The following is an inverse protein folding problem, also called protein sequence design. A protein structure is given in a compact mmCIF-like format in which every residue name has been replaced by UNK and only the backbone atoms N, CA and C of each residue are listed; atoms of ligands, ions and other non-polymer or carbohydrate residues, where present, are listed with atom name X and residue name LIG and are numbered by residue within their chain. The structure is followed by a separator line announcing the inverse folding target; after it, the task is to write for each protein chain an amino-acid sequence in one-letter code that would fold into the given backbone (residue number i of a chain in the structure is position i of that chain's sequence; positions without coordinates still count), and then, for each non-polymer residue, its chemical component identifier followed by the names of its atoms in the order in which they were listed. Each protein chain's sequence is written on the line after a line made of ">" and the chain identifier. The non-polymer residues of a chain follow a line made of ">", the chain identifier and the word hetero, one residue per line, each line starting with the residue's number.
data_IF_527382497830
#
_entry.id   IF_527382497830
#
_cell.length_a   1.000
_cell.length_b   1.000
_cell.length_c   1.000
_cell.angle_alpha   90.00
_cell.angle_beta   90.00
_cell.angle_gamma   90.00
#
_symmetry.space_group_name_H-M   'P 1'
#
loop_
_entity.id
_entity.type
_entity.pdbx_description
1 polymer ?
#
# COMPACT_ATOMS: atom_id res chain seq x y z
N UNK A 1 3.39 -11.24 10.53
CA UNK A 1 2.08 -11.42 10.42
C UNK A 1 1.76 -11.01 9.05
N UNK A 2 0.79 -11.65 8.29
CA UNK A 2 0.82 -11.44 7.08
C UNK A 2 -0.53 -10.85 6.63
N UNK A 3 -0.20 -9.52 5.37
CA UNK A 3 -1.17 -8.62 5.10
C UNK A 3 -1.44 -8.79 3.67
N UNK A 4 -3.03 -8.51 3.23
CA UNK A 4 -3.02 -7.88 2.23
C UNK A 4 -2.73 -7.04 1.32
N UNK A 5 -2.09 -7.19 -0.11
CA UNK A 5 -2.24 -5.56 -0.78
C UNK A 5 -2.75 -5.63 -1.59
N UNK A 6 -3.45 -4.82 -2.10
CA UNK A 6 -4.66 -4.61 -3.58
C UNK A 6 -4.51 -3.03 -4.07
N UNK A 7 -3.87 -3.36 -5.17
CA UNK A 7 -3.79 -1.95 -6.03
C UNK A 7 -5.20 -1.56 -6.93
N UNK A 8 -5.51 0.15 -6.41
CA UNK A 8 -6.82 0.09 -7.31
C UNK A 8 -6.79 1.14 -8.13
N UNK A 9 -7.39 1.34 -9.12
CA UNK A 9 -7.05 3.01 -10.05
C UNK A 9 -5.90 3.06 -11.35
N UNK A 10 -5.80 3.61 -11.66
CA UNK A 10 -4.76 4.11 -12.52
C UNK A 10 -3.54 3.51 -12.28
N UNK A 11 -3.49 1.88 -12.69
CA UNK A 11 -1.89 1.04 -11.91
C UNK A 11 -2.75 -0.24 -11.64
N UNK A 12 -3.90 -0.61 -11.55
CA UNK A 12 -4.74 -2.18 -11.40
C UNK A 12 -3.72 -3.21 -12.32
N UNK A 13 -3.31 -2.67 -13.61
CA UNK A 13 -2.37 -3.26 -14.55
C UNK A 13 -1.18 -3.76 -14.18
N UNK A 14 -0.77 -3.44 -12.98
CA UNK A 14 0.56 -3.41 -12.42
C UNK A 14 0.35 -4.36 -11.26
N UNK A 15 -1.05 -5.08 -10.82
CA UNK A 15 -1.27 -5.73 -9.85
C UNK A 15 -0.66 -6.90 -9.87
N UNK A 16 -0.83 -7.71 -11.18
CA UNK A 16 0.15 -8.47 -11.74
C UNK A 16 1.52 -8.64 -11.27
N UNK A 17 2.23 -7.60 -11.14
CA UNK A 17 3.83 -7.41 -10.77
C UNK A 17 4.01 -7.24 -9.36
N UNK A 18 3.01 -7.61 -8.47
CA UNK A 18 2.72 -7.00 -6.79
C UNK A 18 2.86 -7.97 -6.51
N UNK A 19 3.30 -8.56 -4.98
CA UNK A 19 2.78 -9.25 -4.45
C UNK A 19 1.24 -9.06 -3.64
N UNK A 20 0.44 -9.97 -3.75
CA UNK A 20 -0.98 -10.05 -3.07
C UNK A 20 -0.84 -10.30 -1.94
N UNK A 21 0.09 -10.77 -1.23
CA UNK A 21 0.61 -10.97 0.39
C UNK A 21 1.78 -9.99 0.51
N UNK A 22 2.55 -9.54 1.82
CA UNK A 22 3.20 -9.37 2.18
C UNK A 22 3.45 -9.58 3.49
N UNK A 23 4.53 -10.44 3.85
CA UNK A 23 4.58 -11.03 5.33
C UNK A 23 5.49 -9.71 5.78
N UNK A 24 5.29 -9.37 6.72
CA UNK A 24 5.73 -8.01 8.11
C UNK A 24 6.11 -9.09 9.27
N UNK A 25 7.42 -7.80 10.48
CA UNK A 25 7.48 -8.45 11.48
C UNK A 25 6.08 -7.91 12.53
N UNK A 26 6.35 -8.42 13.63
CA UNK A 26 5.19 -8.44 14.36
C UNK A 26 4.98 -6.73 14.96
N UNK A 27 3.99 -5.90 14.86
CA UNK A 27 3.92 -4.68 15.15
C UNK A 27 4.60 -3.39 14.27
N UNK A 28 4.48 -4.19 12.85
CA UNK A 28 4.86 -2.97 12.22
C UNK A 28 3.70 -2.15 11.36
N UNK A 29 3.64 -0.94 10.63
CA UNK A 29 2.82 -0.23 10.93
C UNK A 29 2.89 -0.20 9.07
N UNK A 30 1.86 1.43 8.59
CA UNK A 30 1.77 1.21 6.88
C UNK A 30 2.96 2.20 6.37
N UNK A 31 4.34 2.43 6.93
CA UNK A 31 5.12 3.24 6.37
C UNK A 31 6.91 1.54 6.24
N UNK A 32 6.40 0.72 7.20
CA UNK A 32 7.47 -0.57 7.10
C UNK A 32 6.50 -1.36 5.85
N UNK A 33 5.21 -1.32 5.57
CA UNK A 33 4.65 -2.38 4.59
C UNK A 33 5.37 -1.71 2.99
N UNK A 34 4.93 -0.27 2.73
CA UNK A 34 5.53 0.29 2.14
C UNK A 34 6.86 0.30 1.86
N UNK A 35 7.45 0.55 2.45
CA UNK A 35 9.18 0.30 2.35
C UNK A 35 9.13 -1.01 1.54
N UNK A 36 8.50 -2.11 2.29
CA UNK A 36 8.71 -3.55 2.03
C UNK A 36 8.22 -4.11 0.52
N UNK A 37 7.34 -3.06 -0.15
CA UNK A 37 6.25 -2.96 -1.18
C UNK A 37 7.14 -2.46 -2.05
N UNK A 38 8.10 -1.52 -2.26
CA UNK A 38 8.77 -0.47 -2.66
C UNK A 38 10.49 -1.10 -3.13
N UNK A 39 11.00 -2.37 -2.15
CA UNK A 39 11.55 -3.28 -2.00
C UNK A 39 11.11 -4.44 -2.96
N UNK A 40 10.18 -5.09 -2.89
CA UNK A 40 9.74 -6.12 -3.51
C UNK A 40 9.70 -5.62 -5.15
N UNK A 41 9.05 -4.48 -5.48
CA UNK A 41 9.07 -3.59 -6.51
C UNK A 41 9.03 -1.98 -6.63
N UNK A 42 10.64 -2.01 -6.93
CA UNK A 42 11.11 -0.74 -6.86
C UNK A 42 10.45 0.05 -8.26
N UNK A 43 10.12 1.37 -8.07
CA UNK A 43 9.92 2.63 -8.96
C UNK A 43 8.37 2.16 -9.21
N UNK A 44 7.79 1.60 -8.19
CA UNK A 44 6.40 1.05 -8.37
C UNK A 44 5.42 2.35 -7.90
N UNK A 45 5.79 2.60 -6.59
CA UNK A 45 4.88 3.78 -5.69
C UNK A 45 4.96 4.98 -6.02
N UNK A 46 4.10 5.36 -6.98
CA UNK A 46 3.79 7.24 -6.70
C UNK A 46 3.35 7.85 -5.76
N UNK A 47 4.65 8.61 -4.89
CA UNK A 47 4.39 9.85 -4.47
C UNK A 47 2.75 10.29 -4.01
N UNK A 48 2.20 10.42 -4.85
CA UNK A 48 0.49 10.96 -4.83
C UNK A 48 -0.33 9.94 -5.08
N UNK A 49 0.30 8.52 -4.76
CA UNK A 49 -0.32 7.57 -4.13
C UNK A 49 -1.43 7.43 -3.31
N UNK A 50 -3.05 7.25 -3.11
CA UNK A 50 -3.54 7.11 -1.81
C UNK A 50 -2.87 6.03 -0.88
N UNK A 51 -3.17 5.75 0.37
CA UNK A 51 -3.06 4.85 1.12
C UNK A 51 -3.99 4.35 2.26
N UNK A 52 -4.88 3.74 2.13
CA UNK A 52 -6.03 3.19 2.53
C UNK A 52 -5.66 1.56 3.54
N UNK A 53 -6.00 1.76 4.97
CA UNK A 53 -5.97 0.40 5.59
C UNK A 53 -7.41 0.15 6.40
N UNK A 54 -7.22 -1.15 5.93
CA UNK A 54 -8.75 -1.70 5.93
C UNK A 54 -9.91 -0.69 5.59
N UNK A 55 -10.00 0.36 4.32
CA UNK A 55 -10.79 1.12 3.93
C UNK A 55 -10.71 1.86 4.44
N UNK A 56 -9.79 2.39 5.39
CA UNK A 56 -9.55 3.82 5.85
C UNK A 56 -9.18 4.26 5.32
N UNK A 57 -8.68 5.78 4.37
CA UNK A 57 -7.87 6.59 3.85
C UNK A 57 -6.33 7.10 4.90
N UNK A 58 -5.79 7.09 5.04
CA UNK A 58 -4.55 7.55 5.75
C UNK A 58 -3.23 8.43 5.36
N UNK A 59 -3.68 8.33 4.38
CA UNK A 59 -2.69 9.91 3.71
C UNK A 59 -2.49 8.96 1.75
N UNK A 60 -1.22 9.57 2.18
CA UNK A 60 -0.37 9.52 0.55
C UNK A 60 0.88 8.66 0.84
N UNK A 61 0.94 8.16 0.04
CA UNK A 61 2.25 7.39 0.19
C UNK A 61 3.92 8.79 0.44
N UNK A 62 3.49 9.50 -0.13
CA UNK A 62 4.48 10.48 0.69
C UNK A 62 4.58 11.27 1.83
N UNK A 63 2.54 11.09 2.30
CA UNK A 63 3.01 11.72 3.48
C UNK A 63 1.57 11.13 3.86
N UNK A 64 1.40 9.99 4.93
CA UNK A 64 0.77 9.23 5.75
C UNK A 64 0.57 9.05 7.21
N UNK A 65 -0.43 8.61 7.97
CA UNK A 65 0.13 8.40 9.40
C UNK A 65 0.44 7.34 9.57
N UNK A 66 1.55 7.04 10.28
CA UNK A 66 1.75 5.76 10.82
C UNK A 66 0.88 5.07 11.90
N UNK A 67 0.14 4.28 11.19
CA UNK A 67 -1.10 3.24 11.57
C UNK A 67 -0.86 2.51 11.97
N UNK A 68 -0.59 1.05 13.31
CA UNK A 68 0.14 -0.25 13.60
C UNK A 68 -0.73 -0.60 12.75
N UNK A 69 -0.26 -2.20 12.37
CA UNK A 69 -0.86 -2.68 10.99
C UNK A 69 -1.38 -4.25 11.85
N UNK A 70 -2.28 -4.49 11.72
CA UNK A 70 -2.11 -6.09 11.92
C UNK A 70 -2.26 -7.19 11.25
N UNK A 71 -2.51 -8.53 11.69
CA UNK A 71 -2.21 -9.72 11.40
C UNK A 71 -4.23 -9.80 10.33
N UNK A 72 -4.17 -9.64 8.81
CA UNK A 72 -4.63 -9.84 7.60
C UNK A 72 -5.35 -8.37 7.98
N UNK A 73 -5.31 -7.36 7.82
CA UNK A 73 -5.33 -6.36 7.60
C UNK A 73 -4.95 -5.96 6.02
N UNK A 74 -5.82 -5.16 5.53
CA UNK A 74 -5.89 -4.75 4.37
C UNK A 74 -5.29 -3.78 3.58
N UNK A 75 -3.72 -3.74 3.22
CA UNK A 75 -3.66 -2.26 2.32
C UNK A 75 -3.55 -1.61 0.98
N UNK A 76 -4.63 -0.83 0.90
CA UNK A 76 -5.00 -0.96 -0.85
C UNK A 76 -4.19 0.81 -0.97
N UNK A 77 -3.90 0.58 -2.26
CA UNK A 77 -3.21 1.45 -2.90
C UNK A 77 -3.85 2.04 -4.31
N UNK A 78 -4.15 3.48 -3.80
CA UNK A 78 -4.85 3.77 -5.03
C UNK A 78 -4.39 4.74 -5.95
N UNK A 79 -4.12 4.94 -7.07
CA UNK A 79 -3.77 5.50 -7.98
C UNK A 79 -4.67 6.91 -8.09
N UNK A 80 -4.56 8.31 -7.85
CA UNK A 80 -5.86 8.92 -8.03
C UNK A 80 -5.91 9.58 -9.85
N UNK A 81 -7.41 8.89 -10.24
CA UNK A 81 -7.39 9.62 -11.55
C UNK A 81 -7.46 11.55 -11.81
N UNK A 82 -6.59 11.68 -12.57
CA UNK A 82 -6.95 13.49 -12.82
C UNK A 82 -8.47 13.14 -13.49
N UNK A 83 -9.51 13.84 -12.73
CA UNK A 83 -10.25 14.48 -13.57
C UNK A 83 -9.71 15.86 -15.10
N UNK A 84 -10.68 14.73 -15.96
CA UNK A 84 -10.39 16.20 -16.99
C UNK A 84 -12.15 16.26 -17.17
#
# INVERSE_FOLDING_TARGET
>A
MQIRVVLTGRGYHLADTIPSELELGEGANVSDALKHLEAASPGLLADSMLVLIDGRHVGTVAAHESVPLRDGSELELLAPVAGG
#
